data_IF_537765449134
#
_entry.id   IF_537765449134
#
_cell.length_a   1.000
_cell.length_b   1.000
_cell.length_c   1.000
_cell.angle_alpha   90.00
_cell.angle_beta   90.00
_cell.angle_gamma   90.00
#
_symmetry.space_group_name_H-M   'P 1'
#
loop_
_entity.id
_entity.type
_entity.pdbx_description
1 polymer ?
#
# COMPACT_ATOMS: atom_id res chain seq x y z
N UNK A 1 25.56 6.93 -8.88
CA UNK A 1 25.76 7.34 -10.48
C UNK A 1 25.28 6.44 -11.17
N UNK A 2 25.96 5.00 -11.01
CA UNK A 2 26.07 3.96 -12.03
C UNK A 2 24.23 3.62 -11.90
N UNK A 3 23.93 3.04 -10.31
CA UNK A 3 22.30 2.77 -10.35
C UNK A 3 21.27 3.56 -10.83
N UNK A 4 21.68 4.39 -11.08
CA UNK A 4 20.44 5.36 -11.77
C UNK A 4 20.33 5.39 -13.22
N UNK A 5 21.63 5.45 -13.83
CA UNK A 5 21.98 5.01 -15.20
C UNK A 5 21.12 3.91 -15.69
N UNK A 6 21.36 2.54 -14.45
CA UNK A 6 20.56 1.45 -14.56
C UNK A 6 19.50 1.55 -14.56
N UNK A 7 18.45 2.35 -13.89
CA UNK A 7 17.36 2.54 -13.42
C UNK A 7 16.32 3.22 -14.70
N UNK A 8 17.20 4.10 -15.66
CA UNK A 8 17.27 5.02 -16.87
C UNK A 8 17.01 4.09 -18.06
N UNK A 9 18.36 3.28 -18.21
CA UNK A 9 18.07 2.79 -19.13
C UNK A 9 18.02 0.82 -19.69
N UNK A 10 17.60 0.12 -18.61
CA UNK A 10 17.68 -1.20 -18.39
C UNK A 10 17.06 -1.54 -17.23
N UNK A 11 16.05 -1.03 -16.45
CA UNK A 11 14.94 -0.57 -15.85
C UNK A 11 14.71 -2.40 -15.20
N UNK A 12 13.80 -3.07 -16.31
CA UNK A 12 13.84 -4.42 -16.11
C UNK A 12 14.60 -5.15 -16.43
N UNK A 13 15.14 -5.55 -16.93
CA UNK A 13 16.67 -6.17 -17.11
C UNK A 13 17.83 -6.37 -15.59
N UNK A 14 17.90 -5.36 -15.36
CA UNK A 14 18.85 -5.07 -14.15
C UNK A 14 18.05 -5.23 -13.25
N UNK A 15 16.38 -5.40 -12.73
CA UNK A 15 15.86 -5.01 -11.72
C UNK A 15 16.74 -5.59 -10.64
N UNK A 16 17.17 -6.88 -10.50
CA UNK A 16 17.75 -7.64 -9.69
C UNK A 16 18.91 -7.13 -8.96
N UNK A 17 19.87 -6.33 -9.46
CA UNK A 17 20.85 -5.71 -9.94
C UNK A 17 20.56 -4.31 -9.36
N UNK A 18 19.83 -3.18 -9.33
CA UNK A 18 19.21 -1.87 -9.26
C UNK A 18 18.57 -2.45 -7.38
N UNK A 19 17.74 -2.96 -7.20
CA UNK A 19 17.47 -3.48 -6.01
C UNK A 19 18.63 -3.53 -5.24
N UNK A 20 19.50 -4.60 -5.68
CA UNK A 20 20.75 -5.13 -4.82
C UNK A 20 21.57 -3.97 -4.29
N UNK A 21 21.89 -2.93 -5.21
CA UNK A 21 22.83 -1.66 -5.57
C UNK A 21 21.99 -0.71 -3.74
N UNK A 22 20.54 -0.58 -4.49
CA UNK A 22 19.44 0.31 -3.71
C UNK A 22 19.60 -0.44 -2.01
N UNK A 23 19.56 -1.73 -1.89
CA UNK A 23 19.53 -1.88 -0.83
C UNK A 23 21.29 -1.57 0.04
N UNK A 24 22.46 -1.82 -1.05
CA UNK A 24 23.68 -1.20 -0.39
C UNK A 24 23.97 -0.18 0.33
N UNK A 25 23.13 0.80 -0.69
CA UNK A 25 22.96 2.49 -0.55
C UNK A 25 22.39 2.89 0.94
N UNK A 26 21.73 1.81 0.96
CA UNK A 26 19.83 1.96 2.43
C UNK A 26 21.14 1.44 3.51
N UNK A 27 22.22 0.40 3.64
CA UNK A 27 22.62 -0.11 4.39
C UNK A 27 23.56 0.37 4.85
N UNK A 28 24.83 0.32 3.67
CA UNK A 28 26.22 0.32 3.92
C UNK A 28 26.76 2.09 3.82
N UNK A 29 26.60 2.17 2.48
CA UNK A 29 27.17 3.18 1.61
C UNK A 29 26.78 4.89 1.98
N UNK A 30 25.34 4.89 2.28
CA UNK A 30 24.62 6.32 2.74
C UNK A 30 23.70 6.01 3.35
N UNK A 31 23.00 5.62 4.90
CA UNK A 31 22.13 5.04 5.72
C UNK A 31 21.60 6.50 6.00
N UNK A 32 21.95 7.64 5.86
CA UNK A 32 21.67 9.03 5.71
C UNK A 32 20.14 8.90 5.20
N UNK A 33 20.46 8.44 3.85
CA UNK A 33 19.60 8.76 2.98
C UNK A 33 18.68 7.21 2.72
N UNK A 34 18.54 6.14 3.63
CA UNK A 34 18.09 4.75 3.30
C UNK A 34 16.54 5.08 2.99
N UNK A 35 15.77 6.09 3.46
CA UNK A 35 14.42 6.36 3.25
C UNK A 35 14.61 6.52 1.47
N UNK A 36 14.67 7.17 0.84
CA UNK A 36 15.20 7.52 -0.51
C UNK A 36 15.27 6.21 -1.20
N UNK A 37 16.44 5.24 -1.08
CA UNK A 37 16.45 3.78 -1.76
C UNK A 37 15.86 3.45 -1.42
N UNK A 38 14.74 3.17 -0.47
CA UNK A 38 13.79 2.36 -0.14
C UNK A 38 12.36 2.60 -1.06
N UNK A 39 12.63 3.99 -1.27
CA UNK A 39 11.57 4.49 -2.16
C UNK A 39 11.65 4.29 -3.39
N UNK A 40 12.88 4.39 -3.92
CA UNK A 40 13.22 3.88 -5.32
C UNK A 40 13.31 2.46 -5.80
N UNK A 41 13.64 1.70 -4.36
CA UNK A 41 12.93 0.33 -4.71
C UNK A 41 12.12 -0.09 -5.18
N UNK A 42 11.04 0.37 -3.86
CA UNK A 42 9.47 -0.13 -3.98
C UNK A 42 8.96 0.76 -4.94
N UNK A 43 9.38 1.60 -6.08
CA UNK A 43 9.37 2.21 -7.07
C UNK A 43 9.25 1.74 -8.23
N UNK A 44 10.64 0.85 -7.94
CA UNK A 44 11.29 -0.17 -8.99
C UNK A 44 10.26 -1.46 -9.14
N UNK A 45 9.97 -1.92 -7.52
CA UNK A 45 9.03 -3.18 -7.73
C UNK A 45 7.93 -2.90 -8.54
N UNK A 46 7.10 -2.01 -8.21
CA UNK A 46 5.94 -1.72 -8.94
C UNK A 46 6.06 -1.53 -10.07
N UNK A 47 7.12 -0.57 -10.27
CA UNK A 47 6.96 -0.57 -12.46
C UNK A 47 7.16 -2.19 -12.57
N UNK A 48 8.03 -3.33 -11.92
CA UNK A 48 8.40 -4.27 -12.45
C UNK A 48 6.80 -5.18 -12.51
N UNK A 49 5.64 -5.43 -11.54
CA UNK A 49 4.68 -5.96 -11.79
C UNK A 49 3.63 -5.23 -12.95
N UNK A 50 3.97 -3.51 -13.07
CA UNK A 50 3.00 -3.00 -13.79
C UNK A 50 3.09 -3.75 -15.24
N UNK A 51 4.96 -3.89 -15.42
CA UNK A 51 5.28 -4.03 -17.43
C UNK A 51 4.93 -5.97 -17.06
N UNK A 52 4.92 -6.82 -15.44
CA UNK A 52 5.08 -8.04 -16.16
C UNK A 52 4.08 -8.50 -17.05
N UNK A 53 4.56 -9.14 -18.04
CA UNK A 53 3.35 -9.75 -19.25
C UNK A 53 3.04 -11.23 -18.49
N UNK A 54 1.90 -11.29 -18.69
CA UNK A 54 1.11 -12.47 -18.96
C UNK A 54 -0.03 -12.86 -20.05
N UNK A 55 0.31 -13.56 -21.12
CA UNK A 55 -0.02 -13.89 -22.27
C UNK A 55 0.05 -13.09 -23.23
N UNK A 56 1.27 -11.90 -22.87
CA UNK A 56 1.69 -11.48 -24.26
C UNK A 56 1.46 -9.49 -23.48
N UNK A 57 0.62 -9.57 -22.49
CA UNK A 57 -0.50 -8.02 -22.08
C UNK A 57 0.27 -7.49 -20.62
N UNK A 58 0.79 -6.63 -20.70
CA UNK A 58 1.26 -5.91 -19.23
C UNK A 58 -0.18 -5.35 -18.24
N UNK A 59 -0.18 -6.11 -17.27
CA UNK A 59 -0.89 -5.24 -16.49
C UNK A 59 -1.43 -3.94 -16.40
N UNK A 60 -0.15 -3.19 -16.63
CA UNK A 60 -0.45 -1.77 -17.20
C UNK A 60 -1.20 -1.45 -18.25
N UNK A 61 -1.16 -2.10 -19.64
CA UNK A 61 -2.46 -2.14 -20.56
C UNK A 61 -3.27 -2.85 -20.61
N UNK A 62 -3.59 -3.83 -19.29
CA UNK A 62 -5.07 -4.16 -18.79
C UNK A 62 -5.57 -2.96 -17.97
N UNK A 63 -5.20 -2.18 -17.58
CA UNK A 63 -5.24 -1.35 -16.44
C UNK A 63 -5.99 0.02 -17.38
N UNK A 64 -5.02 0.28 -18.20
CA UNK A 64 -5.17 1.30 -19.23
C UNK A 64 -6.35 1.30 -19.96
N UNK A 65 -6.81 0.06 -20.25
CA UNK A 65 -7.84 -0.51 -21.42
C UNK A 65 -9.37 -0.75 -20.41
N UNK A 66 -9.05 -0.41 -19.45
CA UNK A 66 -9.97 -0.79 -18.39
C UNK A 66 -10.52 -2.27 -17.75
N UNK A 67 -10.04 -3.03 -18.78
CA UNK A 67 -10.04 -4.73 -18.35
C UNK A 67 -9.71 -4.70 -17.36
N UNK A 68 -8.85 -4.74 -16.51
CA UNK A 68 -8.57 -4.74 -15.50
C UNK A 68 -8.45 -3.45 -13.94
N UNK A 69 -8.91 -3.30 -13.21
CA UNK A 69 -9.02 -2.32 -12.37
C UNK A 69 -8.43 -2.67 -10.52
N UNK A 70 -7.65 -3.61 -10.82
CA UNK A 70 -6.99 -4.30 -8.91
C UNK A 70 -5.29 -4.18 -9.53
N UNK A 71 -5.01 -3.76 -8.58
CA UNK A 71 -3.06 -3.79 -8.37
C UNK A 71 -3.00 -4.82 -7.06
N UNK A 72 -2.33 -5.81 -7.35
CA UNK A 72 -2.06 -6.89 -6.14
C UNK A 72 -0.45 -6.70 -6.14
N UNK A 73 0.36 -6.40 -5.29
CA UNK A 73 1.17 -6.17 -4.61
C UNK A 73 1.90 -6.95 -3.66
N UNK A 74 1.91 -8.41 -3.44
CA UNK A 74 1.68 -9.06 -1.96
C UNK A 74 3.66 -9.42 -1.90
N UNK A 75 3.75 -9.06 -0.44
CA UNK A 75 5.11 -9.69 -0.45
C UNK A 75 6.26 -9.56 -1.23
N UNK A 76 5.91 -8.18 -1.23
CA UNK A 76 7.25 -7.55 -2.39
C UNK A 76 8.35 -6.49 -1.43
N UNK A 77 8.13 -6.86 0.27
CA UNK A 77 9.04 -6.21 0.75
C UNK A 77 9.01 -4.72 0.28
N UNK A 78 7.84 -4.19 -0.52
CA UNK A 78 7.96 -2.53 -0.55
C UNK A 78 7.71 -2.21 0.87
N UNK A 79 8.00 -0.76 0.81
CA UNK A 79 8.25 0.20 1.95
C UNK A 79 7.32 1.62 2.08
N UNK A 80 7.31 1.68 0.66
CA UNK A 80 6.29 2.87 0.09
C UNK A 80 5.49 2.59 -1.39
N UNK A 81 4.65 3.46 -1.48
CA UNK A 81 3.71 3.46 -2.26
C UNK A 81 3.92 4.59 -3.38
N UNK A 82 5.11 5.01 -3.17
CA UNK A 82 5.23 6.60 -4.15
C UNK A 82 5.46 5.98 -5.62
N UNK A 83 4.91 7.14 -6.44
CA UNK A 83 4.42 6.30 -8.03
C UNK A 83 3.12 5.82 -8.31
N UNK A 84 2.47 5.46 -7.29
CA UNK A 84 1.35 4.44 -7.85
C UNK A 84 -0.35 5.98 -7.99
N UNK A 85 0.31 7.07 -7.43
CA UNK A 85 -0.32 8.31 -7.99
C UNK A 85 -0.68 8.47 -9.46
N UNK A 86 0.29 7.59 -10.51
CA UNK A 86 0.41 7.83 -12.32
C UNK A 86 -0.54 6.89 -12.52
N UNK A 87 -1.03 6.26 -11.48
CA UNK A 87 -2.33 4.68 -11.48
C UNK A 87 -3.68 5.37 -11.25
N UNK A 88 -3.03 7.09 -11.02
CA UNK A 88 -4.67 7.67 -10.30
C UNK A 88 -6.02 7.28 -11.51
N UNK A 89 -7.50 7.25 -10.74
CA UNK A 89 -8.24 6.78 -11.70
C UNK A 89 -8.50 5.57 -12.46
N UNK A 90 -7.22 4.56 -12.75
CA UNK A 90 -7.69 3.40 -13.21
C UNK A 90 -7.61 2.06 -12.21
N UNK A 91 -6.79 2.36 -11.03
CA UNK A 91 -6.98 1.30 -9.84
C UNK A 91 -8.60 1.85 -9.22
N UNK A 92 -9.08 0.35 -8.92
CA UNK A 92 -10.35 0.49 -7.88
C UNK A 92 -10.08 -0.31 -6.74
N UNK A 93 -9.15 -0.91 -7.35
CA UNK A 93 -8.95 -2.10 -5.73
C UNK A 93 -7.08 -2.16 -5.65
N UNK A 94 -6.32 -2.37 -4.18
CA UNK A 94 -5.45 -2.08 -4.20
C UNK A 94 -5.23 -3.14 -3.04
N UNK A 95 -4.23 -4.44 -3.41
CA UNK A 95 -3.43 -5.23 -2.41
C UNK A 95 -1.85 -5.17 -2.03
N UNK A 96 -1.67 -4.29 -1.33
CA UNK A 96 -0.01 -4.65 -0.96
C UNK A 96 -0.41 -5.17 0.50
N UNK A 97 -0.39 -6.35 0.78
CA UNK A 97 -0.43 -7.26 2.02
C UNK A 97 0.94 -7.60 2.14
N UNK A 98 1.39 -8.28 3.11
CA UNK A 98 2.74 -8.52 3.67
C UNK A 98 4.08 -8.17 2.95
N UNK A 99 3.69 -7.02 3.55
CA UNK A 99 4.92 -5.87 3.13
C UNK A 99 5.98 -4.81 4.07
N UNK A 100 6.36 -3.97 3.96
CA UNK A 100 7.16 -2.97 4.75
C UNK A 100 6.45 -1.49 5.33
N UNK A 101 5.05 -1.45 5.12
CA UNK A 101 4.48 -0.01 5.18
C UNK A 101 4.18 -0.26 6.23
N UNK A 102 4.57 1.57 6.56
CA UNK A 102 4.04 1.97 7.82
C UNK A 102 2.85 2.93 8.10
N UNK A 103 2.68 3.25 6.32
CA UNK A 103 1.88 4.10 6.45
C UNK A 103 1.03 4.33 5.18
N UNK A 104 0.11 4.47 4.83
CA UNK A 104 -0.40 4.61 3.18
C UNK A 104 -0.89 6.11 2.94
N UNK A 105 -0.76 7.14 3.33
CA UNK A 105 -0.90 8.48 3.87
C UNK A 105 -0.64 8.89 2.33
N UNK A 106 0.62 8.61 2.03
CA UNK A 106 0.98 8.84 0.21
C UNK A 106 0.17 8.26 -0.88
N UNK A 107 -0.90 7.50 -0.47
CA UNK A 107 -1.46 6.76 -1.65
C UNK A 107 -3.19 7.95 -1.91
N UNK A 108 -2.93 8.45 -3.22
CA UNK A 108 -3.43 9.50 -4.36
C UNK A 108 -4.28 8.73 -5.12
N UNK A 109 -5.31 7.68 -4.74
CA UNK A 109 -6.05 7.23 -5.93
C UNK A 109 -7.48 7.34 -5.39
N UNK A 110 -7.70 8.29 -6.37
CA UNK A 110 -9.48 8.87 -5.84
C UNK A 110 -10.27 8.20 -6.19
N UNK A 111 -10.16 6.84 -7.19
CA UNK A 111 -11.17 5.77 -7.65
C UNK A 111 -11.04 5.02 -6.91
N UNK A 112 -10.21 4.70 -5.34
CA UNK A 112 -10.00 3.53 -5.12
C UNK A 112 -11.13 3.10 -3.88
N UNK A 113 -11.70 1.92 -4.23
CA UNK A 113 -13.18 1.26 -3.37
C UNK A 113 -12.56 0.43 -2.12
N UNK A 114 -11.36 -0.10 -2.69
CA UNK A 114 -10.77 -1.26 -1.56
C UNK A 114 -9.36 -1.17 -1.40
N UNK A 115 -9.23 -1.44 -0.08
CA UNK A 115 -8.06 -1.30 0.54
C UNK A 115 -7.53 -2.27 1.10
N UNK A 116 -6.47 -3.24 0.71
CA UNK A 116 -6.13 -4.82 1.47
C UNK A 116 -4.29 -4.11 1.33
N UNK A 117 -4.10 -4.00 3.53
CA UNK A 117 -3.21 -3.34 3.43
C UNK A 117 -2.41 -4.18 4.84
N UNK A 118 -2.70 -5.90 4.98
CA UNK A 118 -2.72 -6.79 6.14
C UNK A 118 -1.25 -6.88 6.05
N UNK A 119 -0.43 -7.24 7.50
CA UNK A 119 0.81 -8.29 7.11
C UNK A 119 1.49 -6.85 6.96
N UNK A 120 1.60 -5.84 7.71
CA UNK A 120 2.37 -4.28 7.20
C UNK A 120 2.30 -3.84 8.83
N UNK A 121 3.57 -3.34 9.00
CA UNK A 121 3.77 -2.13 10.18
C UNK A 121 3.33 -1.27 10.35
N UNK A 122 1.64 -1.17 10.42
CA UNK A 122 1.25 -0.15 10.06
C UNK A 122 0.34 0.11 11.63
N UNK A 123 0.89 1.15 12.29
CA UNK A 123 0.82 1.56 13.46
C UNK A 123 -0.16 2.13 13.83
N UNK A 124 -0.52 3.23 12.52
CA UNK A 124 -1.57 4.90 12.79
C UNK A 124 -2.33 4.84 11.48
N UNK A 125 -3.18 5.53 10.94
CA UNK A 125 -3.41 6.06 10.04
C UNK A 125 -3.82 7.45 10.42
N UNK A 126 -2.96 8.29 9.32
CA UNK A 126 -3.53 9.66 8.81
C UNK A 126 -4.85 10.06 8.72
N UNK A 127 -5.45 11.38 9.22
CA UNK A 127 -6.68 11.61 9.36
C UNK A 127 -6.75 12.54 7.93
N UNK A 128 -5.49 12.80 7.41
CA UNK A 128 -5.72 13.72 5.83
C UNK A 128 -5.95 12.44 5.06
N UNK A 129 -6.40 10.98 5.01
CA UNK A 129 -6.11 10.30 3.83
C UNK A 129 -7.24 10.80 3.26
N UNK A 130 -6.68 11.18 1.66
CA UNK A 130 -7.93 11.33 0.88
C UNK A 130 -8.78 10.19 0.02
N UNK A 131 -8.92 9.14 0.47
CA UNK A 131 -9.61 7.74 0.00
C UNK A 131 -11.45 8.33 0.19
N UNK A 132 -12.28 9.15 -0.41
CA UNK A 132 -13.27 9.50 -0.18
C UNK A 132 -13.89 8.56 -0.45
N UNK A 133 -14.06 7.96 -1.74
CA UNK A 133 -14.57 6.31 -2.11
C UNK A 133 -14.43 5.43 -1.71
N UNK A 134 -13.15 5.15 -0.79
CA UNK A 134 -12.95 3.74 0.07
C UNK A 134 -14.29 3.33 0.59
N UNK A 135 -14.66 1.92 0.21
CA UNK A 135 -15.82 1.35 0.56
C UNK A 135 -15.39 0.19 1.74
N UNK A 136 -13.89 -0.68 1.50
CA UNK A 136 -13.60 -1.60 2.05
C UNK A 136 -11.80 -1.40 2.34
N UNK A 137 -11.89 -1.16 3.67
CA UNK A 137 -10.38 -1.13 4.68
C UNK A 137 -9.60 -2.46 5.27
N UNK A 138 -9.07 -3.01 4.59
CA UNK A 138 -8.15 -4.20 5.65
C UNK A 138 -7.19 -3.90 5.85
N UNK A 139 -6.60 -3.74 7.40
CA UNK A 139 -5.70 -4.02 8.33
C UNK A 139 -5.45 -4.99 9.18
N UNK A 140 -5.50 -6.23 8.59
CA UNK A 140 -5.37 -7.23 9.53
C UNK A 140 -3.90 -7.72 10.01
N UNK A 141 -3.19 -8.13 11.22
CA UNK A 141 -2.02 -8.62 11.28
C UNK A 141 -1.26 -7.23 11.52
N UNK A 142 -1.75 -5.87 11.33
CA UNK A 142 -1.24 -4.81 12.16
C UNK A 142 -1.12 -4.52 13.14
N UNK A 143 0.00 -3.56 13.87
CA UNK A 143 0.24 -3.28 15.02
C UNK A 143 -0.38 -2.05 15.37
N UNK A 144 -1.46 -2.13 15.50
CA UNK A 144 -2.98 -1.30 15.71
C UNK A 144 -3.20 -1.39 17.21
N UNK A 145 -2.59 -0.99 18.05
CA UNK A 145 -3.31 -0.73 19.38
C UNK A 145 -4.33 -0.08 20.48
N UNK A 146 -4.30 1.19 19.85
CA UNK A 146 -5.39 1.88 19.94
C UNK A 146 -6.39 2.71 19.38
N UNK A 147 -7.81 2.67 20.06
CA UNK A 147 -8.55 3.50 18.85
C UNK A 147 -8.38 4.38 18.66
N UNK A 148 -7.34 5.65 19.01
CA UNK A 148 -7.09 7.02 18.65
C UNK A 148 -6.14 6.80 17.35
N UNK A 149 -5.78 5.83 17.63
CA UNK A 149 -4.61 5.55 15.79
C UNK A 149 -5.66 5.13 14.43
N UNK A 150 -7.09 4.97 14.70
CA UNK A 150 -7.86 4.47 13.15
C UNK A 150 -8.81 5.90 13.79
N UNK A 151 -9.62 6.28 14.66
CA UNK A 151 -10.54 6.52 14.77
C UNK A 151 -10.66 7.62 13.96
N UNK A 152 -9.25 8.88 13.95
CA UNK A 152 -9.74 10.27 13.71
C UNK A 152 -9.83 10.22 11.87
N UNK A 153 -8.92 9.11 11.35
CA UNK A 153 -8.83 8.39 9.55
C UNK A 153 -10.64 8.30 9.00
N UNK A 154 -10.75 7.05 10.10
CA UNK A 154 -12.44 6.32 9.93
C UNK A 154 -13.02 7.12 9.25
N UNK A 155 -13.52 8.85 10.80
CA UNK A 155 -14.22 9.31 10.58
C UNK A 155 -14.38 10.14 9.58
N UNK A 156 -13.35 10.22 9.03
CA UNK A 156 -12.85 11.31 7.37
C UNK A 156 -13.56 10.44 6.22
N UNK A 157 -13.51 9.33 6.51
CA UNK A 157 -13.72 8.33 5.41
C UNK A 157 -14.89 8.10 5.22
N UNK A 158 -15.26 9.38 4.31
CA UNK A 158 -17.20 9.03 3.91
C UNK A 158 -18.10 7.99 3.44
N UNK A 159 -17.39 7.68 2.74
CA UNK A 159 -17.92 5.84 1.82
C UNK A 159 -17.45 4.57 2.68
N UNK A 160 -17.20 4.47 3.55
CA UNK A 160 -16.64 3.96 3.94
C UNK A 160 -17.63 2.55 5.08
N UNK A 161 -17.42 1.90 4.41
CA UNK A 161 -18.38 0.32 4.43
C UNK A 161 -18.24 -0.63 5.36
N UNK A 162 -16.99 -1.47 5.27
CA UNK A 162 -16.67 -2.43 6.08
C UNK A 162 -15.21 -1.76 6.71
N UNK A 163 -14.75 -2.16 7.60
CA UNK A 163 -12.88 -2.14 8.18
C UNK A 163 -12.66 -3.10 8.77
N UNK A 164 -11.67 -3.99 8.37
CA UNK A 164 -11.32 -5.40 8.96
C UNK A 164 -10.26 -5.41 9.37
N UNK A 165 -9.68 -5.28 10.53
CA UNK A 165 -8.70 -5.51 11.82
C UNK A 165 -8.36 -6.51 12.54
N UNK A 166 -8.51 -7.95 12.03
CA UNK A 166 -8.18 -9.27 12.45
C UNK A 166 -6.86 -9.02 12.92
N UNK A 167 -6.23 -10.25 14.22
CA UNK A 167 -5.08 -10.04 14.56
C UNK A 167 -4.31 -8.96 15.18
N UNK A 168 -5.10 -7.63 15.24
CA UNK A 168 -4.23 -6.70 15.92
C UNK A 168 -4.83 -6.40 17.20
N UNK A 169 -4.09 -5.99 18.17
CA UNK A 169 -4.45 -5.70 19.39
C UNK A 169 -5.57 -5.02 19.71
N UNK A 170 -6.11 -3.88 18.66
CA UNK A 170 -6.96 -2.79 18.54
C UNK A 170 -8.70 -3.77 18.61
N UNK A 171 -8.38 -5.34 18.64
CA UNK A 171 -9.65 -5.96 18.47
C UNK A 171 -10.27 -6.23 20.25
N UNK A 172 -9.32 -5.99 21.08
CA UNK A 172 -9.76 -6.19 22.29
C UNK A 172 -10.57 -4.87 22.73
N UNK A 173 -10.62 -3.71 22.34
CA UNK A 173 -11.30 -2.17 22.32
C UNK A 173 -12.44 -2.17 21.27
N UNK A 174 -12.69 -3.36 20.68
CA UNK A 174 -13.79 -3.42 19.61
C UNK A 174 -15.29 -2.68 19.88
N UNK A 175 -15.74 -2.93 21.00
CA UNK A 175 -16.55 -2.31 21.94
C UNK A 175 -16.67 -0.85 22.01
N UNK A 176 -15.80 -0.14 22.25
CA UNK A 176 -15.16 1.60 22.00
C UNK A 176 -15.01 2.21 20.80
N UNK A 177 -14.51 0.83 19.73
CA UNK A 177 -15.06 1.17 17.95
C UNK A 177 -15.67 1.40 17.64
N UNK A 178 -16.85 0.45 18.06
CA UNK A 178 -18.35 0.36 17.58
C UNK A 178 -19.44 1.66 18.35
N UNK A 179 -18.55 2.34 19.58
CA UNK A 179 -19.88 3.01 20.00
C UNK A 179 -19.61 4.03 19.63
N UNK A 180 -18.17 4.38 18.90
CA UNK A 180 -17.90 5.83 17.67
C UNK A 180 -18.40 5.77 16.10
N UNK A 181 -18.16 3.96 15.97
CA UNK A 181 -18.53 4.13 14.11
C UNK A 181 -19.56 3.38 14.38
N UNK A 182 -21.03 3.88 13.95
CA UNK A 182 -22.24 3.22 14.18
C UNK A 182 -22.51 2.58 12.75
N UNK A 183 -22.15 3.24 11.50
CA UNK A 183 -22.41 3.31 10.41
C UNK A 183 -21.40 1.80 9.58
N UNK A 184 -20.42 2.19 10.25
CA UNK A 184 -18.89 0.97 9.87
C UNK A 184 -19.58 -0.89 10.28
N UNK A 185 -19.35 -1.38 9.32
CA UNK A 185 -19.22 -2.68 9.48
C UNK A 185 -17.66 -3.35 10.45
N UNK A 186 -17.70 -3.44 11.63
CA UNK A 186 -16.44 -3.87 11.81
C UNK A 186 -15.90 -4.95 11.96
N UNK A 187 -15.12 -5.48 11.42
CA UNK A 187 -15.08 -6.93 11.33
C UNK A 187 -13.56 -7.88 12.20
N UNK A 188 -13.92 -8.01 13.29
CA UNK A 188 -12.37 -8.41 14.07
C UNK A 188 -11.58 -9.83 14.03
N UNK A 189 -12.30 -10.61 13.00
CA UNK A 189 -12.17 -11.90 12.51
C UNK A 189 -11.75 -12.07 11.31
N UNK A 190 -10.85 -13.14 11.19
CA UNK A 190 -11.52 -13.41 9.40
C UNK A 190 -12.83 -14.58 9.09
N UNK A 191 -13.19 -14.73 8.44
CA UNK A 191 -14.74 -14.97 8.11
C UNK A 191 -14.41 -16.36 7.17
#
# INVERSE_FOLDING_TARGET
MYTLCLMETLPSECHAEILENLGKLATELDPKRKEIYKKLASRQIINRVLREQVDGRSLLELLMEGKESQLAIRNAQISSLDGVELLAGLVTHLDVSGNQLQTFDDVLLPNLESLTANENPIRKISPTSTLCNLKFLSLGACPLDEVGCVLPALKGMCSLERFLYCETPLVEKTKELQEELSSIRLIPYYL
#
